data_IF_654594581970
#
_entry.id   IF_654594581970
#
_cell.length_a   1.000
_cell.length_b   1.000
_cell.length_c   1.000
_cell.angle_alpha   90.00
_cell.angle_beta   90.00
_cell.angle_gamma   90.00
#
_symmetry.space_group_name_H-M   'P 1'
#
loop_
_entity.id
_entity.type
_entity.pdbx_description
1 polymer ?
#
# COMPACT_ATOMS: atom_id res chain seq x y z
N UNK A 1 0.74 5.40 -22.25
CA UNK A 1 0.72 6.23 -23.35
C UNK A 1 0.37 6.08 -24.36
N UNK A 2 -0.61 7.87 -24.88
CA UNK A 2 -1.11 7.47 -25.97
C UNK A 2 -0.45 8.25 -27.56
N UNK A 3 0.44 7.61 -28.21
CA UNK A 3 0.91 8.18 -28.74
C UNK A 3 0.65 8.78 -30.14
N UNK A 4 -0.74 8.20 -30.19
CA UNK A 4 -1.72 8.77 -31.48
C UNK A 4 -1.85 10.57 -31.41
N UNK A 5 -1.80 10.43 -30.06
CA UNK A 5 -1.94 12.01 -29.91
C UNK A 5 -1.65 13.19 -30.53
N UNK A 6 -0.28 13.06 -30.89
CA UNK A 6 0.14 13.26 -31.65
C UNK A 6 0.17 13.33 -32.92
N UNK A 7 -0.52 12.57 -33.77
CA UNK A 7 -1.16 12.96 -34.96
C UNK A 7 -2.37 13.83 -35.45
N UNK A 8 -2.82 14.22 -34.24
CA UNK A 8 -3.42 15.79 -34.25
C UNK A 8 -2.25 17.02 -34.16
N UNK A 9 -1.30 16.89 -34.34
CA UNK A 9 -0.54 17.92 -34.36
C UNK A 9 -0.18 18.44 -35.65
N UNK A 10 -0.80 18.20 -37.05
CA UNK A 10 -1.03 19.20 -38.07
C UNK A 10 -2.79 19.96 -38.08
N UNK A 11 -2.96 19.33 -37.30
CA UNK A 11 -4.75 19.62 -37.47
C UNK A 11 -4.71 21.25 -37.37
N UNK A 12 -3.74 22.10 -36.50
CA UNK A 12 -4.21 23.82 -36.83
C UNK A 12 -3.98 24.22 -38.01
N UNK A 13 -2.41 23.69 -38.48
CA UNK A 13 -2.50 24.09 -39.82
C UNK A 13 -3.33 23.95 -40.89
N UNK A 14 -3.50 22.12 -40.81
CA UNK A 14 -4.81 22.11 -41.95
C UNK A 14 -5.98 23.05 -41.56
N UNK A 15 -6.04 23.10 -40.52
CA UNK A 15 -7.56 24.20 -40.23
C UNK A 15 -7.47 25.91 -40.76
N UNK A 16 -6.36 26.05 -40.99
CA UNK A 16 -5.56 27.73 -41.38
C UNK A 16 -5.77 27.69 -43.02
N UNK A 17 -5.36 26.27 -43.37
CA UNK A 17 -5.22 26.52 -44.67
C UNK A 17 -6.82 26.24 -45.36
N UNK A 18 -7.63 25.64 -44.91
CA UNK A 18 -9.15 25.40 -45.20
C UNK A 18 -10.03 26.82 -44.60
N UNK A 19 -9.81 27.19 -43.88
CA UNK A 19 -11.00 28.07 -43.15
C UNK A 19 -10.32 29.79 -43.97
N UNK A 20 -11.57 30.02 -44.80
CA UNK A 20 -11.18 31.23 -45.55
C UNK A 20 -10.87 32.04 -44.13
N UNK A 21 -9.76 33.41 -44.81
CA UNK A 21 -10.19 34.85 -43.58
C UNK A 21 -11.32 35.65 -43.81
N UNK A 22 -11.25 35.31 -42.18
CA UNK A 22 -11.89 36.38 -41.82
C UNK A 22 -11.94 37.77 -42.17
N UNK A 23 -12.96 38.07 -42.59
CA UNK A 23 -13.03 39.58 -43.13
C UNK A 23 -13.52 40.41 -41.73
N UNK A 24 -12.29 41.06 -41.43
CA UNK A 24 -12.43 42.09 -40.77
C UNK A 24 -13.70 43.40 -41.24
N UNK A 25 -14.72 43.65 -40.80
CA UNK A 25 -15.49 44.70 -41.53
C UNK A 25 -15.07 45.40 -40.39
N UNK A 26 -14.10 46.28 -40.99
CA UNK A 26 -13.50 47.44 -40.65
C UNK A 26 -14.88 48.94 -40.40
N UNK A 27 -15.91 49.05 -39.83
CA UNK A 27 -17.13 49.85 -40.01
C UNK A 27 -16.82 51.19 -40.31
N UNK A 28 -16.85 50.99 -41.98
CA UNK A 28 -15.95 52.16 -42.20
C UNK A 28 -17.04 53.35 -42.13
N UNK A 29 -16.49 54.62 -41.04
CA UNK A 29 -17.34 55.80 -40.61
C UNK A 29 -17.72 56.11 -42.12
N UNK A 30 -18.85 56.27 -42.51
CA UNK A 30 -19.56 57.46 -43.99
C UNK A 30 -18.86 58.40 -43.28
N UNK A 31 -17.99 59.50 -43.94
CA UNK A 31 -17.88 60.59 -43.73
C UNK A 31 -18.34 61.67 -44.58
N UNK A 32 -19.11 62.39 -44.65
CA UNK A 32 -19.61 63.40 -45.80
C UNK A 32 -18.77 64.36 -46.48
N UNK A 33 -17.63 64.56 -45.71
CA UNK A 33 -17.03 65.57 -46.65
C UNK A 33 -15.56 65.03 -46.40
N UNK A 34 -14.88 64.77 -47.56
CA UNK A 34 -13.52 64.52 -47.89
C UNK A 34 -12.66 65.99 -47.40
N UNK A 35 -13.07 66.89 -47.77
CA UNK A 35 -12.09 68.18 -47.85
C UNK A 35 -11.24 68.33 -46.86
N UNK A 36 -11.50 67.90 -45.90
CA UNK A 36 -10.70 68.38 -44.51
C UNK A 36 -9.88 67.66 -44.05
N UNK A 37 -10.13 66.15 -45.18
CA UNK A 37 -8.83 65.64 -44.48
C UNK A 37 -8.01 65.67 -44.97
N UNK A 38 -6.42 66.56 -44.67
CA UNK A 38 -5.46 66.26 -45.45
C UNK A 38 -4.75 65.27 -44.58
N UNK A 39 -4.63 64.26 -45.67
CA UNK A 39 -4.28 62.59 -45.09
C UNK A 39 -2.32 62.90 -44.77
N UNK A 40 -2.19 63.30 -43.71
CA UNK A 40 -0.82 62.94 -43.35
C UNK A 40 -0.38 61.54 -43.66
N UNK A 41 0.45 61.66 -44.58
CA UNK A 41 0.77 60.10 -45.08
C UNK A 41 1.44 59.57 -44.23
N UNK A 42 1.31 59.15 -42.88
CA UNK A 42 2.11 58.28 -41.94
C UNK A 42 1.13 57.53 -41.52
N UNK A 43 0.12 56.93 -42.11
CA UNK A 43 -1.27 55.90 -41.13
C UNK A 43 -1.34 54.52 -42.37
N UNK A 44 -0.03 54.62 -43.83
CA UNK A 44 0.05 52.94 -43.91
C UNK A 44 1.40 52.36 -42.60
N UNK A 45 0.56 52.15 -41.59
CA UNK A 45 1.22 50.92 -40.71
C UNK A 45 0.34 50.19 -41.15
N UNK A 46 1.46 49.48 -41.64
CA UNK A 46 1.17 48.12 -41.99
C UNK A 46 1.62 47.50 -41.07
N UNK A 47 0.54 47.02 -40.08
CA UNK A 47 0.54 46.25 -38.91
C UNK A 47 1.47 44.93 -39.31
N UNK A 48 3.07 45.29 -38.83
CA UNK A 48 3.58 43.98 -38.83
C UNK A 48 2.94 42.57 -38.18
N UNK A 49 2.20 42.48 -38.24
CA UNK A 49 1.45 40.77 -37.74
C UNK A 49 2.83 40.33 -36.74
N UNK A 50 2.33 40.62 -35.95
CA UNK A 50 3.73 39.64 -34.47
C UNK A 50 3.38 38.35 -34.63
N UNK A 51 4.09 37.84 -35.69
CA UNK A 51 4.40 36.33 -35.38
C UNK A 51 4.46 35.74 -34.03
N UNK A 52 4.50 36.65 -33.02
CA UNK A 52 4.36 36.40 -31.60
C UNK A 52 3.64 35.39 -30.99
N UNK A 53 2.04 35.98 -31.23
CA UNK A 53 0.99 35.38 -30.82
C UNK A 53 0.87 33.75 -31.64
N UNK A 54 1.10 33.34 -32.64
CA UNK A 54 0.99 32.27 -33.52
C UNK A 54 1.98 31.21 -33.00
N UNK A 55 3.28 32.13 -32.65
CA UNK A 55 4.58 31.02 -31.76
C UNK A 55 3.59 30.30 -30.35
N UNK A 56 3.08 31.20 -29.48
CA UNK A 56 2.26 31.23 -28.68
C UNK A 56 1.03 30.04 -28.53
N UNK A 57 0.39 30.12 -30.08
CA UNK A 57 -0.55 29.64 -29.75
C UNK A 57 0.08 28.02 -30.45
N UNK A 58 0.91 28.08 -31.04
CA UNK A 58 1.87 26.63 -31.18
C UNK A 58 2.02 26.15 -30.03
N UNK A 59 2.88 26.45 -29.38
CA UNK A 59 3.46 26.41 -28.24
C UNK A 59 2.66 25.46 -27.18
N UNK A 60 1.19 26.19 -27.15
CA UNK A 60 0.30 26.33 -26.54
C UNK A 60 -0.65 24.62 -27.04
N UNK A 61 -0.32 24.40 -28.13
CA UNK A 61 -1.09 22.97 -28.43
C UNK A 61 -0.12 22.12 -28.68
N UNK A 62 1.26 22.11 -28.74
CA UNK A 62 2.16 21.17 -28.41
C UNK A 62 2.03 21.00 -27.10
N UNK A 63 1.71 21.83 -26.09
CA UNK A 63 1.77 21.43 -24.53
C UNK A 63 0.95 20.89 -24.20
N UNK A 64 -0.61 20.63 -25.05
CA UNK A 64 -1.97 20.25 -24.70
C UNK A 64 -1.69 18.85 -25.19
N UNK A 65 -1.30 18.57 -26.39
CA UNK A 65 -0.71 17.06 -27.33
C UNK A 65 -0.10 16.48 -26.40
N UNK A 66 0.96 17.15 -26.14
CA UNK A 66 1.87 16.54 -24.68
C UNK A 66 1.72 15.59 -23.49
N UNK A 67 0.17 16.57 -22.90
CA UNK A 67 -0.73 16.30 -21.95
C UNK A 67 -1.48 15.33 -22.20
N UNK A 68 -2.18 15.47 -23.80
CA UNK A 68 -3.07 14.01 -23.90
C UNK A 68 -2.61 12.88 -24.28
N UNK A 69 -0.96 12.77 -24.25
CA UNK A 69 -0.04 11.54 -24.72
C UNK A 69 0.39 11.08 -23.05
N UNK A 70 -0.06 12.02 -22.14
CA UNK A 70 -0.04 11.09 -21.18
C UNK A 70 1.58 10.52 -20.41
N UNK A 71 2.43 11.64 -20.68
CA UNK A 71 3.72 11.04 -20.30
C UNK A 71 3.94 10.46 -18.59
N UNK A 72 4.47 9.18 -18.69
CA UNK A 72 4.74 8.63 -17.61
C UNK A 72 5.62 8.37 -16.85
N UNK A 73 6.42 8.62 -15.84
CA UNK A 73 7.83 8.68 -15.35
C UNK A 73 7.86 7.14 -14.68
N UNK A 74 8.28 5.93 -15.18
CA UNK A 74 8.32 4.70 -13.97
C UNK A 74 9.67 5.19 -13.11
N UNK A 75 9.05 5.11 -11.93
CA UNK A 75 10.04 5.20 -10.41
C UNK A 75 10.85 3.38 -10.35
N UNK A 76 11.98 3.98 -9.83
CA UNK A 76 12.39 2.99 -8.75
C UNK A 76 12.18 1.68 -8.79
N UNK A 77 12.50 0.13 -9.14
CA UNK A 77 11.66 -0.48 -8.47
C UNK A 77 11.57 -0.71 -7.00
N UNK A 78 10.13 -1.12 -6.55
CA UNK A 78 9.83 -1.33 -4.97
C UNK A 78 10.24 -3.17 -5.51
N UNK A 79 10.55 -3.75 -4.29
CA UNK A 79 10.59 -5.13 -4.15
C UNK A 79 9.53 -5.19 -3.02
N UNK A 80 8.19 -5.79 -4.10
CA UNK A 80 7.27 -5.81 -2.61
C UNK A 80 7.73 -7.60 -2.38
N UNK A 81 7.87 -7.93 -1.19
CA UNK A 81 8.07 -9.03 -0.94
C UNK A 81 6.08 -9.72 -0.78
N UNK A 82 6.00 -10.55 -1.80
CA UNK A 82 4.66 -10.78 -2.60
C UNK A 82 3.82 -12.40 -2.06
N UNK A 83 5.01 -13.12 -2.04
CA UNK A 83 4.49 -14.59 -1.36
C UNK A 83 5.43 -14.70 -0.17
N UNK A 84 4.75 -14.75 1.08
CA UNK A 84 5.11 -15.23 2.46
C UNK A 84 3.70 -16.09 2.39
N UNK A 85 4.99 -17.07 3.51
CA UNK A 85 3.71 -18.47 4.08
C UNK A 85 2.71 -17.56 4.92
N UNK A 86 1.50 -18.25 5.20
CA UNK A 86 0.49 -18.86 6.01
C UNK A 86 0.75 -19.15 7.45
N UNK A 87 2.07 -18.55 8.21
CA UNK A 87 1.66 -18.98 9.94
C UNK A 87 0.98 -18.41 11.01
N UNK A 88 0.60 -19.57 11.20
CA UNK A 88 -0.48 -19.37 12.61
C UNK A 88 0.19 -19.15 14.49
N UNK A 89 0.05 -18.75 15.20
CA UNK A 89 0.58 -18.57 16.36
C UNK A 89 -0.62 -19.29 17.23
N UNK A 90 -0.60 -20.61 17.29
CA UNK A 90 -1.94 -20.72 18.43
C UNK A 90 -1.05 -20.78 20.09
N UNK A 91 -1.35 -19.83 20.85
CA UNK A 91 -0.71 -19.76 21.94
C UNK A 91 -2.36 -20.31 23.38
N UNK A 92 -1.32 -21.19 24.26
CA UNK A 92 -2.30 -21.33 25.39
C UNK A 92 -2.50 -19.99 26.25
N UNK A 93 -3.44 -19.50 26.56
CA UNK A 93 -3.47 -18.76 27.54
C UNK A 93 -4.56 -19.32 28.71
N UNK A 94 -4.10 -20.63 29.02
CA UNK A 94 -4.96 -21.05 30.90
C UNK A 94 -4.09 -20.34 31.53
N UNK A 95 -4.80 -21.13 32.62
CA UNK A 95 -4.28 -20.46 34.18
C UNK A 95 -2.94 -21.37 34.27
N UNK A 96 -2.97 -22.35 33.81
CA UNK A 96 -1.37 -22.74 34.12
C UNK A 96 -0.03 -22.15 33.49
N UNK A 97 -0.18 -21.09 32.33
CA UNK A 97 0.63 -20.31 32.08
C UNK A 97 1.35 -19.57 33.05
N UNK A 98 0.32 -19.07 33.92
CA UNK A 98 0.91 -18.15 35.19
C UNK A 98 1.76 -18.68 35.86
N UNK A 99 2.29 -19.86 35.35
CA UNK A 99 3.47 -20.79 36.67
C UNK A 99 4.61 -20.31 36.12
N UNK A 100 5.65 -20.40 36.59
CA UNK A 100 6.74 -19.62 36.53
C UNK A 100 7.45 -20.63 36.44
N UNK A 101 8.53 -20.07 35.07
CA UNK A 101 9.83 -21.11 34.35
C UNK A 101 10.84 -20.22 34.21
N UNK A 102 12.10 -21.06 34.54
CA UNK A 102 13.53 -19.97 34.85
C UNK A 102 14.24 -18.99 33.61
N UNK A 103 14.20 -18.00 33.98
CA UNK A 103 15.11 -16.91 33.41
C UNK A 103 16.29 -16.41 33.65
N UNK A 104 17.57 -16.66 33.41
CA UNK A 104 18.43 -16.89 33.68
C UNK A 104 18.71 -17.09 35.11
N UNK A 105 18.79 -15.61 36.42
CA UNK A 105 19.20 -15.86 37.53
C UNK A 105 17.96 -15.85 38.05
N UNK A 106 16.73 -15.43 37.34
CA UNK A 106 15.30 -14.85 38.12
C UNK A 106 14.02 -15.90 37.48
N UNK A 107 12.98 -15.89 37.81
CA UNK A 107 11.37 -16.67 37.14
C UNK A 107 10.49 -15.55 36.91
N UNK A 108 9.90 -16.10 35.31
CA UNK A 108 9.15 -15.17 34.24
C UNK A 108 7.65 -15.60 34.84
N UNK A 109 6.74 -15.57 34.73
CA UNK A 109 5.49 -16.60 33.93
C UNK A 109 5.62 -17.12 32.70
N UNK A 110 5.54 -18.15 32.39
CA UNK A 110 5.32 -19.24 31.49
C UNK A 110 4.47 -18.01 29.94
N UNK A 111 3.70 -17.46 30.19
CA UNK A 111 2.85 -16.77 29.50
C UNK A 111 3.79 -15.07 28.55
N UNK A 112 4.22 -14.41 29.91
CA UNK A 112 5.67 -13.47 29.62
C UNK A 112 6.73 -13.86 28.94
N UNK A 113 7.38 -15.05 29.36
CA UNK A 113 8.02 -15.78 28.34
C UNK A 113 7.92 -15.86 26.77
N UNK A 114 6.70 -16.69 27.09
CA UNK A 114 6.12 -16.65 25.75
C UNK A 114 6.10 -15.64 24.82
N UNK A 115 5.52 -14.67 25.48
CA UNK A 115 4.73 -13.24 24.86
C UNK A 115 6.52 -12.49 24.29
N UNK A 116 7.29 -12.73 24.97
CA UNK A 116 8.69 -12.13 24.72
C UNK A 116 9.37 -12.90 23.36
N UNK A 117 9.51 -13.87 23.50
CA UNK A 117 10.11 -14.74 22.61
C UNK A 117 9.21 -15.01 21.41
N UNK A 118 8.01 -14.86 21.33
CA UNK A 118 7.10 -14.78 20.02
C UNK A 118 7.17 -13.63 19.12
N UNK A 119 6.79 -12.37 20.30
CA UNK A 119 7.01 -11.34 19.91
C UNK A 119 8.32 -11.47 18.93
N UNK A 120 10.09 -11.74 19.23
CA UNK A 120 11.04 -11.21 18.44
C UNK A 120 10.96 -12.31 17.07
N UNK A 121 9.86 -13.35 17.77
CA UNK A 121 9.69 -14.17 16.06
C UNK A 121 9.46 -13.78 15.11
N UNK A 122 8.39 -12.76 15.25
CA UNK A 122 7.27 -11.86 14.66
C UNK A 122 7.83 -10.57 14.03
N UNK A 123 8.48 -10.69 14.42
CA UNK A 123 9.33 -8.85 14.25
C UNK A 123 10.47 -9.55 12.74
N UNK A 124 11.11 -10.71 12.70
CA UNK A 124 11.92 -11.37 12.09
C UNK A 124 11.28 -11.46 10.64
N UNK A 125 9.75 -12.12 10.51
CA UNK A 125 8.70 -12.47 9.74
C UNK A 125 8.61 -11.48 8.54
N UNK A 126 9.11 -11.42 7.73
CA UNK A 126 9.43 -10.00 6.92
C UNK A 126 8.80 -10.69 5.68
N UNK A 127 7.54 -10.15 5.49
CA UNK A 127 7.10 -11.19 4.19
C UNK A 127 6.04 -12.06 4.37
N UNK A 128 6.09 -13.07 5.56
CA UNK A 128 5.14 -13.62 5.84
C UNK A 128 3.62 -13.13 6.34
N UNK A 129 2.33 -13.41 6.34
CA UNK A 129 1.15 -13.72 7.16
C UNK A 129 1.24 -13.97 8.41
N UNK A 130 0.99 -13.48 9.08
CA UNK A 130 1.03 -13.90 10.57
C UNK A 130 -0.57 -13.50 10.86
N UNK A 131 -1.51 -14.78 11.44
CA UNK A 131 -2.29 -15.08 12.33
C UNK A 131 -1.97 -15.44 13.68
N UNK A 132 -3.26 -15.19 14.84
CA UNK A 132 -2.88 -15.23 16.10
C UNK A 132 -4.28 -15.78 16.58
N UNK A 133 -3.91 -16.91 17.19
CA UNK A 133 -5.21 -18.09 17.92
C UNK A 133 -4.40 -17.98 19.39
N UNK A 134 -5.52 -17.55 20.26
CA UNK A 134 -5.75 -17.36 21.11
C UNK A 134 -6.56 -18.79 21.58
N UNK A 135 -6.58 -19.86 23.36
CA UNK A 135 -7.09 -21.00 23.62
C UNK A 135 -6.46 -21.28 25.08
N UNK A 136 -7.81 -21.56 25.46
CA UNK A 136 -7.93 -22.10 26.96
C UNK A 136 -9.04 -23.02 26.82
N UNK A 137 -10.36 -23.15 27.57
CA UNK A 137 -11.86 -23.88 27.71
C UNK A 137 -12.22 -23.52 25.78
N UNK A 138 -12.01 -22.43 25.66
CA UNK A 138 -12.34 -22.43 24.49
C UNK A 138 -10.71 -21.48 23.42
N UNK A 139 -11.16 -21.43 21.52
CA UNK A 139 -10.07 -20.98 20.78
C UNK A 139 -10.79 -20.48 20.50
N UNK A 140 -10.07 -19.04 19.92
CA UNK A 140 -10.37 -17.93 19.36
C UNK A 140 -9.44 -17.02 18.32
N UNK A 141 -9.80 -16.67 17.52
CA UNK A 141 -9.00 -15.95 16.77
C UNK A 141 -8.49 -14.45 17.06
N UNK A 142 -7.45 -13.92 17.80
CA UNK A 142 -7.31 -12.57 17.80
C UNK A 142 -6.96 -11.87 17.24
N UNK A 143 -5.87 -12.52 16.21
CA UNK A 143 -5.83 -11.79 14.66
C UNK A 143 -6.00 -12.11 13.58
N UNK A 144 -6.72 -12.50 12.48
CA UNK A 144 -6.61 -12.90 11.16
C UNK A 144 -4.94 -12.50 10.86
N UNK A 145 -5.15 -13.68 9.82
CA UNK A 145 -3.70 -13.53 9.05
C UNK A 145 -3.85 -12.41 7.97
N UNK A 146 -2.40 -11.64 8.64
CA UNK A 146 -2.12 -10.28 8.16
C UNK A 146 -0.82 -10.29 8.34
N UNK A 147 -0.50 -9.04 7.01
CA UNK A 147 1.48 -8.59 6.98
C UNK A 147 1.71 -7.56 8.00
N UNK A 148 0.65 -7.16 8.99
CA UNK A 148 1.04 -6.09 9.60
C UNK A 148 1.22 -6.56 11.08
N UNK A 149 2.79 -7.15 10.98
CA UNK A 149 3.39 -7.61 12.11
C UNK A 149 2.94 -6.51 13.79
N UNK A 150 3.37 -5.40 13.52
CA UNK A 150 2.76 -4.62 14.65
C UNK A 150 1.73 -4.95 14.97
N UNK A 151 0.83 -4.75 14.54
CA UNK A 151 -0.87 -4.99 15.01
C UNK A 151 -0.63 -6.38 16.05
N UNK A 152 -0.11 -7.59 14.98
CA UNK A 152 -0.17 -8.65 15.52
C UNK A 152 0.45 -8.70 17.29
N UNK A 153 1.48 -8.36 17.21
CA UNK A 153 2.44 -7.60 18.09
C UNK A 153 1.79 -7.11 19.70
N UNK A 154 1.38 -6.15 18.79
CA UNK A 154 0.22 -5.58 20.46
C UNK A 154 -0.73 -6.84 20.66
N UNK A 155 -1.33 -6.64 19.66
CA UNK A 155 -2.81 -8.56 20.56
C UNK A 155 -2.20 -9.11 20.95
N UNK A 156 -1.01 -9.95 20.46
CA UNK A 156 -0.10 -10.38 21.30
C UNK A 156 0.31 -10.20 23.10
N UNK A 157 0.77 -8.97 22.91
CA UNK A 157 0.92 -8.09 24.59
C UNK A 157 -0.67 -8.31 25.42
N UNK A 158 -1.59 -7.95 24.27
CA UNK A 158 -2.60 -7.45 25.35
C UNK A 158 -3.46 -9.38 25.82
N UNK A 159 -2.84 -10.32 25.43
CA UNK A 159 -3.23 -11.47 26.11
C UNK A 159 -2.85 -11.69 27.08
N UNK A 160 -4.21 -12.01 27.92
CA UNK A 160 -4.36 -12.05 29.26
C UNK A 160 -4.70 -13.81 29.55
N UNK A 161 -3.80 -14.28 30.74
CA UNK A 161 -4.09 -15.64 30.88
C UNK A 161 -5.58 -15.54 31.69
N UNK A 162 -6.26 -16.66 31.56
CA UNK A 162 -7.56 -17.22 31.93
C UNK A 162 -8.98 -16.49 31.13
N UNK A 163 -8.49 -15.39 30.01
CA UNK A 163 -9.19 -15.01 29.39
C UNK A 163 -10.34 -16.21 28.20
N UNK A 164 -9.54 -17.03 28.41
CA UNK A 164 -10.55 -18.09 27.45
C UNK A 164 -10.66 -19.48 28.14
N UNK A 165 -10.69 -18.88 29.22
CA UNK A 165 -11.13 -19.71 30.45
C UNK A 165 -9.61 -20.64 30.93
N UNK A 166 -10.26 -21.91 32.21
CA UNK A 166 -9.16 -22.41 32.71
C UNK A 166 -8.37 -23.59 32.22
N UNK A 167 -9.10 -23.80 31.12
CA UNK A 167 -8.65 -25.65 30.82
C UNK A 167 -8.15 -25.12 29.70
N UNK A 168 -7.43 -26.24 28.61
CA UNK A 168 -6.57 -26.51 27.79
C UNK A 168 -7.37 -27.25 26.57
N UNK A 169 -8.32 -26.52 25.45
CA UNK A 169 -8.61 -27.30 24.37
C UNK A 169 -7.68 -26.95 22.94
N UNK A 170 -6.46 -28.25 22.93
CA UNK A 170 -5.46 -27.90 21.91
C UNK A 170 -6.42 -28.05 20.56
N UNK A 171 -7.10 -29.35 20.60
CA UNK A 171 -8.24 -29.77 19.54
C UNK A 171 -8.51 -29.02 18.33
N UNK A 172 -9.45 -28.14 19.74
CA UNK A 172 -10.41 -26.89 19.21
C UNK A 172 -9.71 -25.80 18.63
N UNK A 173 -8.05 -25.86 19.05
CA UNK A 173 -7.24 -24.68 18.69
C UNK A 173 -6.78 -24.84 17.14
N UNK A 174 -6.35 -26.34 16.51
CA UNK A 174 -6.04 -26.98 15.77
C UNK A 174 -7.17 -26.73 14.79
N UNK A 175 -8.69 -26.89 15.12
CA UNK A 175 -9.57 -27.18 14.16
C UNK A 175 -9.75 -26.05 13.63
N UNK A 176 -10.07 -24.86 14.70
CA UNK A 176 -9.91 -23.39 14.47
C UNK A 176 -8.90 -22.94 13.52
N UNK A 177 -7.69 -22.98 13.41
CA UNK A 177 -6.81 -22.70 12.45
C UNK A 177 -7.15 -23.43 10.98
N UNK A 178 -7.47 -24.55 11.11
CA UNK A 178 -7.96 -25.43 9.57
C UNK A 178 -9.14 -24.22 9.23
N UNK A 179 -10.05 -24.32 9.99
CA UNK A 179 -11.29 -23.33 9.36
C UNK A 179 -10.76 -22.08 8.66
N UNK A 180 -9.97 -21.64 9.63
CA UNK A 180 -9.67 -20.01 9.16
C UNK A 180 -9.08 -20.04 7.96
N UNK A 181 -7.66 -20.77 7.57
CA UNK A 181 -7.04 -21.14 6.32
C UNK A 181 -7.99 -21.65 5.49
N UNK A 182 -8.75 -22.60 5.25
CA UNK A 182 -9.99 -22.82 4.43
C UNK A 182 -10.48 -21.54 3.95
N UNK A 183 -11.34 -20.80 4.86
CA UNK A 183 -12.06 -19.67 4.73
C UNK A 183 -11.31 -18.53 3.98
N UNK A 184 -10.19 -18.22 4.27
CA UNK A 184 -9.18 -17.58 3.29
C UNK A 184 -8.50 -17.75 2.28
N UNK A 185 -8.74 -19.16 1.84
CA UNK A 185 -8.08 -19.64 0.37
C UNK A 185 -9.94 -19.39 -0.29
N UNK A 186 -10.82 -19.37 0.10
CA UNK A 186 -12.09 -19.55 -1.06
C UNK A 186 -12.30 -18.12 -1.13
N UNK A 187 -12.35 -16.66 -0.15
CA UNK A 187 -11.94 -15.21 -0.06
C UNK A 187 -11.02 -14.70 -1.18
N UNK A 188 -9.89 -15.69 -1.65
CA UNK A 188 -8.44 -15.42 -2.30
C UNK A 188 -8.83 -16.44 -3.62
N UNK A 189 -9.77 -16.22 -4.25
CA UNK A 189 -10.06 -17.14 -5.40
C UNK A 189 -8.44 -16.63 -6.65
N UNK A 190 -6.91 -17.84 -6.88
CA UNK A 190 -6.23 -17.57 -7.15
C UNK A 190 -6.17 -16.19 -7.93
N UNK A 191 -5.13 -15.08 -7.49
CA UNK A 191 -4.89 -14.62 -8.62
C UNK A 191 -3.92 -15.19 -9.38
N UNK A 192 -4.26 -15.54 -10.62
CA UNK A 192 -2.94 -16.24 -11.54
C UNK A 192 -2.68 -17.63 -11.10
N UNK A 193 -3.85 -18.69 -11.81
CA UNK A 193 -2.99 -20.14 -11.98
C UNK A 193 -2.15 -20.67 -11.33
N UNK A 194 -1.15 -20.27 -10.42
CA UNK A 194 -0.60 -21.24 -9.29
C UNK A 194 -1.48 -21.42 -8.16
N UNK A 195 -2.27 -23.16 -7.77
CA UNK A 195 -2.57 -23.40 -6.79
C UNK A 195 -1.15 -22.65 -5.30
N UNK A 196 -1.19 -22.06 -4.70
CA UNK A 196 -0.52 -21.97 -3.87
C UNK A 196 0.06 -22.74 -3.03
N UNK A 197 1.17 -23.33 -2.74
CA UNK A 197 1.53 -24.81 -2.64
C UNK A 197 0.96 -25.00 -1.33
N UNK A 198 0.21 -25.91 -0.69
CA UNK A 198 -0.28 -26.05 0.38
C UNK A 198 0.84 -26.65 1.23
N UNK A 199 2.33 -26.66 0.91
CA UNK A 199 3.32 -26.74 1.60
C UNK A 199 3.66 -25.44 2.55
N UNK A 200 2.99 -24.63 2.06
CA UNK A 200 3.53 -23.51 2.75
C UNK A 200 2.51 -22.61 4.22
N UNK A 201 1.47 -23.78 4.31
CA UNK A 201 1.59 -23.30 5.88
C UNK A 201 1.72 -23.63 6.96
N UNK A 202 2.04 -22.89 8.06
CA UNK A 202 2.49 -23.20 9.58
C UNK A 202 1.30 -23.04 10.74
N UNK A 203 1.46 -24.26 11.50
CA UNK A 203 0.96 -23.55 12.50
C UNK A 203 1.83 -23.84 13.50
N UNK A 204 2.22 -23.13 14.42
CA UNK A 204 3.36 -23.02 15.68
C UNK A 204 2.15 -22.95 17.14
N UNK A 205 2.16 -24.28 17.80
CA UNK A 205 1.00 -25.12 18.80
C UNK A 205 2.07 -24.81 20.36
N UNK A 206 1.71 -23.38 20.86
CA UNK A 206 2.43 -23.04 22.13
C UNK A 206 1.37 -23.33 23.28
N UNK A 207 1.61 -24.37 24.11
CA UNK A 207 1.01 -25.10 25.75
C UNK A 207 1.82 -25.01 26.13
N UNK A 208 1.77 -25.72 27.66
CA UNK A 208 2.20 -26.23 28.84
C UNK A 208 1.06 -26.93 29.65
N UNK A 209 0.27 -27.58 28.96
CA UNK A 209 -0.60 -28.44 29.78
C UNK A 209 -0.48 -29.45 28.62
N UNK A 210 -2.46 -30.66 29.26
CA UNK A 210 -2.61 -31.53 28.85
C UNK A 210 -4.29 -30.99 28.14
N UNK A 211 -4.38 -31.76 27.00
CA UNK A 211 -5.95 -31.55 26.25
C UNK A 211 -6.70 -32.02 27.75
N UNK A 212 -7.87 -30.93 27.88
CA UNK A 212 -8.42 -31.86 28.82
C UNK A 212 -10.02 -31.34 28.76
N UNK A 213 -10.17 -30.26 27.61
CA UNK A 213 -11.47 -30.01 27.29
C UNK A 213 -11.24 -30.27 25.72
N UNK A 214 -12.21 -29.41 24.89
CA UNK A 214 -12.72 -29.37 23.42
C UNK A 214 -13.71 -30.11 23.34
N UNK A 215 -14.10 -30.02 21.73
CA UNK A 215 -15.38 -30.78 21.01
C UNK A 215 -14.56 -31.87 20.00
N UNK A 216 -13.23 -31.53 19.52
CA UNK A 216 -12.36 -32.82 19.00
C UNK A 216 -11.00 -33.02 19.57
N UNK A 217 -10.60 -34.00 19.42
CA UNK A 217 -9.24 -34.95 20.00
C UNK A 217 -8.33 -34.25 19.24
N UNK A 218 -6.62 -33.82 20.02
CA UNK A 218 -5.51 -33.28 19.32
C UNK A 218 -5.39 -33.78 18.14
N UNK A 219 -5.47 -35.51 18.28
CA UNK A 219 -5.06 -36.06 17.01
C UNK A 219 -5.94 -35.90 16.06
N UNK A 220 -7.55 -36.29 15.83
CA UNK A 220 -8.31 -36.17 14.87
C UNK A 220 -8.29 -34.72 14.23
N UNK A 221 -8.10 -33.42 15.15
CA UNK A 221 -7.83 -32.57 14.50
C UNK A 221 -6.46 -32.02 13.70
N UNK A 222 -5.05 -32.90 14.24
CA UNK A 222 -4.45 -32.93 13.17
C UNK A 222 -4.21 -33.81 11.96
N UNK A 223 -4.80 -34.81 12.18
CA UNK A 223 -5.67 -35.77 10.70
C UNK A 223 -6.32 -34.55 9.51
N UNK A 224 -6.68 -34.40 9.87
CA UNK A 224 -7.89 -32.90 9.56
C UNK A 224 -6.84 -31.62 8.57
N UNK A 225 -6.06 -31.41 9.93
CA UNK A 225 -5.14 -30.53 9.53
C UNK A 225 -3.70 -30.93 8.20
N UNK A 226 -3.70 -31.94 8.57
CA UNK A 226 -2.48 -32.74 7.72
C UNK A 226 -3.52 -33.09 6.33
N UNK A 227 -4.95 -33.06 6.24
CA UNK A 227 -5.39 -33.89 5.02
C UNK A 227 -5.58 -32.03 4.35
N UNK A 228 -5.69 -31.06 4.66
CA UNK A 228 -5.15 -29.74 4.63
C UNK A 228 -3.90 -29.37 4.03
N UNK A 229 -3.25 -29.80 4.35
CA UNK A 229 -1.61 -29.25 4.11
C UNK A 229 -1.00 -28.53 5.14
N UNK A 230 -1.85 -28.67 6.28
CA UNK A 230 -1.20 -27.60 6.99
C UNK A 230 -0.44 -28.08 7.83
N UNK A 231 1.02 -28.15 8.04
CA UNK A 231 2.33 -28.67 9.03
C UNK A 231 2.17 -27.79 10.53
N UNK A 232 2.18 -28.99 11.55
CA UNK A 232 1.98 -28.11 12.75
C UNK A 232 3.45 -28.41 13.58
N UNK A 233 3.87 -27.53 14.11
CA UNK A 233 5.19 -27.56 15.20
C UNK A 233 4.25 -27.17 16.46
N UNK A 234 4.90 -28.22 17.19
CA UNK A 234 4.04 -28.29 18.81
C UNK A 234 5.14 -28.08 19.57
N UNK A 235 5.00 -26.95 20.53
CA UNK A 235 5.97 -26.56 21.98
C UNK A 235 5.52 -26.76 22.70
N UNK A 236 5.81 -27.53 23.88
CA UNK A 236 5.91 -28.09 25.23
C UNK A 236 6.55 -27.01 25.94
N UNK A 237 6.03 -26.55 26.98
CA UNK A 237 6.88 -25.53 28.13
C UNK A 237 6.12 -26.17 29.41
N UNK A 238 7.56 -26.49 30.38
CA UNK A 238 7.11 -27.03 32.07
C UNK A 238 8.59 -27.42 32.10
N UNK A 239 8.66 -27.15 33.40
CA UNK A 239 9.72 -28.07 33.71
C UNK A 239 10.23 -29.79 33.93
N UNK A 240 11.27 -30.00 33.98
CA UNK A 240 12.11 -31.16 34.09
C UNK A 240 11.00 -32.39 35.31
N UNK A 241 10.26 -33.52 34.32
CA UNK A 241 9.28 -34.23 35.16
C UNK A 241 7.70 -33.97 35.49
N UNK A 242 8.05 -32.51 34.88
CA UNK A 242 5.96 -31.88 35.63
C UNK A 242 4.64 -33.12 34.57
N UNK A 243 3.92 -33.83 35.17
CA UNK A 243 3.55 -34.27 34.21
C UNK A 243 2.35 -33.70 33.90
N UNK A 244 2.29 -32.48 34.08
CA UNK A 244 1.06 -31.19 33.41
C UNK A 244 1.21 -31.50 31.79
N UNK A 245 2.46 -31.76 31.84
CA UNK A 245 2.36 -31.45 29.57
C UNK A 245 2.57 -32.97 29.29
N UNK A 246 1.12 -33.23 28.23
CA UNK A 246 1.27 -34.71 27.31
C UNK A 246 2.01 -34.39 25.83
N UNK A 247 3.47 -34.68 26.27
CA UNK A 247 4.36 -35.06 25.30
C UNK A 247 4.37 -35.38 24.63
N UNK A 248 3.38 -37.05 24.30
CA UNK A 248 3.20 -38.51 23.46
C UNK A 248 2.10 -37.47 22.66
N UNK A 249 1.14 -37.08 23.69
CA UNK A 249 0.04 -36.32 22.05
C UNK A 249 0.61 -35.14 21.40
N UNK A 250 1.66 -34.41 21.46
CA UNK A 250 1.69 -33.29 20.60
C UNK A 250 3.29 -33.98 20.21
N UNK A 251 3.46 -34.41 20.82
CA UNK A 251 4.89 -35.34 19.62
C UNK A 251 3.66 -36.16 18.34
N UNK A 252 2.81 -36.33 18.52
CA UNK A 252 1.98 -37.36 18.02
C UNK A 252 1.40 -36.45 16.71
N UNK A 253 0.52 -35.28 17.54
CA UNK A 253 0.08 -33.97 16.27
C UNK A 253 1.15 -33.90 15.41
N UNK A 254 2.22 -33.38 15.76
CA UNK A 254 3.33 -33.24 15.13
C UNK A 254 3.95 -33.66 14.09
N UNK A 255 4.13 -35.01 14.45
CA UNK A 255 4.41 -36.11 13.58
C UNK A 255 3.23 -36.81 12.39
N UNK A 256 1.93 -36.44 12.66
CA UNK A 256 1.01 -36.61 11.80
C UNK A 256 0.64 -35.58 10.74
N UNK A 257 1.43 -34.13 11.15
CA UNK A 257 1.11 -32.78 9.80
C UNK A 257 2.07 -32.88 9.31
N UNK A 258 3.76 -33.60 9.69
CA UNK A 258 5.00 -33.50 9.38
C UNK A 258 5.66 -32.15 10.01
N UNK A 259 5.32 -32.28 11.02
CA UNK A 259 5.95 -31.08 11.61
C UNK A 259 6.93 -31.58 13.13
N UNK A 260 7.65 -30.54 13.97
CA UNK A 260 8.23 -30.90 15.12
C UNK A 260 8.09 -31.08 16.30
N UNK A 261 8.02 -31.83 17.13
CA UNK A 261 8.27 -31.26 18.44
C UNK A 261 8.91 -30.83 19.22
N UNK A 262 9.19 -29.64 20.08
CA UNK A 262 10.08 -29.05 21.18
C UNK A 262 9.54 -28.84 22.36
N UNK A 263 10.52 -29.38 23.39
CA UNK A 263 10.24 -29.15 24.30
C UNK A 263 11.19 -27.29 25.20
N UNK A 264 10.72 -26.88 25.80
CA UNK A 264 10.99 -25.64 26.68
C UNK A 264 11.09 -25.72 27.95
N UNK A 265 11.99 -25.55 28.54
CA UNK A 265 12.70 -26.09 30.09
C UNK A 265 12.71 -24.29 30.74
N UNK A 266 13.16 -23.30 29.88
CA UNK A 266 13.19 -22.25 30.25
C UNK A 266 13.34 -20.92 28.81
N UNK A 267 13.06 -19.45 29.09
CA UNK A 267 13.40 -18.72 28.26
C UNK A 267 14.41 -19.10 27.03
N UNK A 268 15.32 -19.32 27.48
CA UNK A 268 16.80 -20.09 26.50
C UNK A 268 16.24 -21.09 25.49
N UNK A 269 15.75 -22.17 26.14
CA UNK A 269 15.36 -23.27 25.26
C UNK A 269 14.14 -22.49 24.13
N UNK A 270 13.23 -21.97 24.44
CA UNK A 270 12.26 -21.24 23.98
C UNK A 270 12.45 -20.41 23.07
N UNK A 271 13.73 -19.44 23.44
CA UNK A 271 14.48 -18.80 22.28
C UNK A 271 15.29 -19.39 20.79
N UNK A 272 15.85 -20.51 21.19
CA UNK A 272 16.87 -21.29 20.17
C UNK A 272 15.14 -22.16 19.67
N UNK A 273 14.65 -22.58 20.60
CA UNK A 273 13.19 -23.42 19.47
C UNK A 273 12.85 -22.25 18.62
N UNK A 274 12.67 -21.05 18.78
CA UNK A 274 11.92 -19.97 17.33
C UNK A 274 13.44 -19.95 16.50
N UNK A 275 14.45 -20.13 17.11
CA UNK A 275 15.59 -19.75 16.07
C UNK A 275 15.71 -21.14 14.78
N UNK A 276 15.44 -22.03 15.67
CA UNK A 276 15.28 -23.70 14.39
C UNK A 276 14.37 -23.44 13.87
N UNK A 277 13.36 -23.07 13.99
CA UNK A 277 12.25 -22.92 13.55
C UNK A 277 12.20 -22.06 12.46
N UNK A 278 12.90 -20.79 12.35
CA UNK A 278 13.66 -20.06 11.85
C UNK A 278 14.14 -20.51 10.15
N UNK A 279 14.81 -21.48 10.46
CA UNK A 279 16.24 -22.14 9.97
C UNK A 279 14.83 -23.53 9.16
N UNK A 280 14.19 -24.22 9.84
CA UNK A 280 13.58 -25.25 9.05
C UNK A 280 12.17 -24.48 8.09
N UNK A 281 11.94 -23.31 8.45
CA UNK A 281 10.79 -23.00 7.75
C UNK A 281 11.06 -21.22 7.34
N UNK A 282 12.33 -21.09 6.26
CA UNK A 282 12.92 -20.61 5.93
C UNK A 282 11.71 -19.39 5.20
N UNK A 283 12.22 -17.92 5.07
CA UNK A 283 11.47 -16.83 4.58
C UNK A 283 11.44 -17.46 3.17
N UNK A 284 10.73 -17.79 2.23
CA UNK A 284 10.99 -17.04 0.99
C UNK A 284 10.93 -15.89 0.53
N UNK A 285 11.73 -15.82 -0.21
CA UNK A 285 11.59 -14.22 -0.82
C UNK A 285 11.17 -14.42 -2.48
N UNK A 286 10.04 -14.87 -2.53
CA UNK A 286 9.34 -14.13 -4.50
C UNK A 286 9.23 -12.98 -3.97
N UNK A 287 10.35 -12.11 -5.13
CA UNK A 287 10.33 -10.62 -4.84
C UNK A 287 9.58 -10.12 -6.12
N UNK A 288 8.23 -9.74 -5.88
CA UNK A 288 7.58 -9.17 -7.59
C UNK A 288 8.01 -7.53 -7.13
N UNK A 289 8.61 -7.19 -8.51
CA UNK A 289 9.25 -5.88 -8.24
C UNK A 289 7.99 -5.32 -9.15
N UNK A 290 7.42 -4.63 -8.61
CA UNK A 290 6.20 -3.34 -8.78
C UNK A 290 7.31 -2.31 -9.12
N UNK A 291 7.10 -1.08 -10.09
CA UNK A 291 7.51 -0.07 -10.65
C UNK A 291 6.28 0.68 -10.16
N UNK A 292 5.71 1.37 -9.58
CA UNK A 292 5.44 2.74 -9.53
C UNK A 292 5.16 3.71 -10.59
N UNK A 293 4.17 4.10 -10.86
CA UNK A 293 4.08 4.58 -12.11
C UNK A 293 3.56 5.99 -12.25
N UNK A 294 4.45 7.28 -12.16
CA UNK A 294 4.04 8.59 -11.70
C UNK A 294 3.29 9.55 -12.94
N UNK A 295 2.31 9.28 -13.46
CA UNK A 295 1.73 10.23 -14.32
C UNK A 295 2.30 11.80 -14.32
N UNK A 296 2.98 12.53 -15.21
CA UNK A 296 3.25 13.49 -15.21
C UNK A 296 2.88 14.54 -16.71
N UNK A 297 1.07 14.44 -16.68
CA UNK A 297 0.43 14.76 -17.66
C UNK A 297 0.16 16.07 -16.88
N UNK A 298 0.31 16.57 -16.07
CA UNK A 298 -0.41 17.88 -15.12
C UNK A 298 0.52 19.33 -15.85
N UNK A 299 1.86 18.63 -15.68
CA UNK A 299 2.76 19.78 -16.19
C UNK A 299 2.64 20.24 -17.30
N UNK A 300 2.90 19.18 -18.85
CA UNK A 300 2.45 20.14 -19.83
C UNK A 300 0.89 20.63 -20.08
N UNK A 301 -0.02 20.40 -18.87
CA UNK A 301 -1.08 20.61 -18.78
C UNK A 301 -1.48 22.30 -18.57
N UNK A 302 -0.80 22.09 -17.45
CA UNK A 302 -0.95 23.55 -16.56
C UNK A 302 -0.13 24.91 -17.37
N UNK A 303 0.87 24.27 -18.11
CA UNK A 303 1.74 24.70 -18.96
C UNK A 303 0.90 25.35 -20.36
N UNK A 304 0.07 24.74 -21.20
CA UNK A 304 -0.60 25.08 -21.97
C UNK A 304 -1.80 25.92 -21.71
N UNK A 305 -2.46 25.72 -20.09
CA UNK A 305 -3.53 26.23 -19.57
C UNK A 305 -3.29 28.36 -19.23
N UNK A 306 -1.68 28.16 -18.72
CA UNK A 306 -1.70 29.49 -18.39
C UNK A 306 -1.16 30.25 -19.75
N UNK A 307 -0.77 29.56 -20.79
CA UNK A 307 -0.36 30.23 -22.22
C UNK A 307 -1.84 30.70 -22.70
N UNK A 308 -2.69 29.72 -22.59
CA UNK A 308 -3.91 30.16 -23.15
C UNK A 308 -4.69 31.07 -22.25
N UNK A 309 -4.59 31.68 -21.10
CA UNK A 309 -5.16 32.41 -20.01
C UNK A 309 -4.62 33.64 -20.58
N UNK A 310 -3.07 33.67 -20.72
CA UNK A 310 -2.12 34.51 -20.60
C UNK A 310 -2.92 35.48 -22.45
N UNK A 311 -3.15 34.55 -23.43
CA UNK A 311 -3.36 34.70 -24.59
C UNK A 311 -4.69 35.56 -24.62
N UNK A 312 -5.53 35.10 -23.79
CA UNK A 312 -7.38 35.61 -23.72
C UNK A 312 -7.07 36.77 -22.94
N UNK A 313 -6.11 37.04 -22.05
CA UNK A 313 -5.70 38.41 -21.54
C UNK A 313 -5.19 39.20 -22.71
N UNK A 314 -4.37 39.30 -23.25
CA UNK A 314 -4.15 39.69 -23.94
C UNK A 314 -4.87 40.64 -24.68
N UNK A 315 -6.10 39.58 -25.37
CA UNK A 315 -6.98 40.04 -26.51
C UNK A 315 -8.16 40.39 -25.80
N UNK A 316 -8.68 40.39 -24.65
CA UNK A 316 -10.04 40.85 -23.56
C UNK A 316 -9.29 42.39 -22.92
N UNK A 317 -8.18 42.60 -22.46
CA UNK A 317 -7.63 43.23 -21.91
C UNK A 317 -7.85 45.10 -22.84
N UNK A 318 -8.66 45.79 -23.19
CA UNK A 318 -8.15 47.02 -24.05
C UNK A 318 -7.07 47.56 -23.63
N UNK A 319 -6.41 47.69 -24.40
CA UNK A 319 -5.35 48.57 -24.22
C UNK A 319 -5.68 50.16 -23.97
N UNK A 320 -5.58 50.16 -22.43
CA UNK A 320 -5.73 51.14 -21.67
C UNK A 320 -4.21 52.45 -21.95
N UNK A 321 -5.06 53.16 -22.95
CA UNK A 321 -3.92 54.25 -23.40
C UNK A 321 -4.17 55.38 -22.23
N UNK A 322 -3.12 54.97 -21.32
CA UNK A 322 -2.70 56.04 -20.17
C UNK A 322 -2.21 57.13 -20.86
N UNK A 323 -3.22 58.69 -21.53
CA UNK A 323 -2.73 59.58 -21.91
C UNK A 323 -2.73 60.78 -21.08
N UNK A 324 -1.20 60.67 -20.22
CA UNK A 324 -0.99 61.78 -19.21
C UNK A 324 -1.46 62.87 -20.00
N UNK A 325 -1.92 63.68 -19.45
CA UNK A 325 -2.52 65.05 -20.03
C UNK A 325 -1.36 65.99 -18.85
N UNK A 326 -0.58 65.98 -20.06
CA UNK A 326 0.51 67.31 -19.31
C UNK A 326 -0.36 68.55 -19.14
N UNK A 327 -0.80 69.29 -18.14
CA UNK A 327 -1.17 70.26 -17.99
C UNK A 327 0.15 71.72 -18.10
N UNK A 328 -0.13 72.14 -18.90
CA UNK A 328 0.63 73.39 -19.74
C UNK A 328 0.05 74.36 -18.48
N UNK A 329 0.54 75.31 -17.45
CA UNK A 329 0.10 76.31 -16.90
C UNK A 329 0.71 77.74 -17.86
N UNK A 330 -0.45 78.05 -18.20
CA UNK A 330 -0.49 79.47 -19.01
C UNK A 330 0.25 80.26 -17.80
N UNK A 331 1.03 81.33 -18.14
CA UNK A 331 1.64 82.30 -18.08
C UNK A 331 0.58 83.73 -17.69
N UNK A 332 0.33 84.51 -17.10
CA UNK A 332 -0.41 85.57 -16.93
C UNK A 332 0.75 86.85 -16.98
N UNK A 333 0.90 87.31 -18.68
CA UNK A 333 1.26 88.65 -18.37
C UNK A 333 0.20 89.98 -18.36
N UNK A 334 0.28 90.31 -17.64
CA UNK A 334 -0.60 91.57 -17.90
C UNK A 334 0.07 92.75 -18.00
N UNK A 335 -0.30 93.63 -19.16
CA UNK A 335 0.19 94.96 -19.27
C UNK A 335 -0.06 96.34 -18.55
N UNK A 336 0.80 97.18 -19.22
CA UNK A 336 1.00 98.66 -18.53
C UNK A 336 1.53 99.62 -19.72
#
# INVERSE_FOLDING_TARGET
LWPWAFAALPLPFIFRLILPRAKTNDAALRVTEIADFQLSDSASSSGSTSRWPLLLYTLAWICLLTALARPQWTGDTIEIPVSGRDLILAIDISKSMDHKIRHNISSVSRITATKAVASAFIEKRVGDRIGLILFGDQAYVQSPLTFDRTTVNILLQEAVTGLAGQATAIGDAIGLAVKRLDKDQKKSPAANGKQGIADDRVLILLTDGVSNRGEITPLKAAELAAAKGLKIHTIGIGDRGSRELDETTLRRVARATGGQYFRAYNTSDLANIYKLLDELEPVEKDVKSYRPIKALFYIPLTASLTIAALLALAVYVPRFNFKLSGSTAASPDGPS
#
